data_IF_679115443599
#
_entry.id   IF_679115443599
#
_cell.length_a   1.000
_cell.length_b   1.000
_cell.length_c   1.000
_cell.angle_alpha   90.00
_cell.angle_beta   90.00
_cell.angle_gamma   90.00
#
_symmetry.space_group_name_H-M   'P 1'
#
loop_
_entity.id
_entity.type
_entity.pdbx_description
1 polymer ?
#
# COMPACT_ATOMS: atom_id res chain seq x y z
N UNK A 1 -10.71 12.02 -12.10
CA UNK A 1 -10.46 11.69 -11.00
C UNK A 1 -10.80 12.45 -9.95
N UNK A 2 -12.35 12.54 -8.91
CA UNK A 2 -12.84 13.40 -8.27
C UNK A 2 -12.02 13.12 -6.80
N UNK A 3 -11.71 11.52 -6.50
CA UNK A 3 -10.82 11.65 -5.26
C UNK A 3 -9.68 12.51 -5.16
N UNK A 4 -8.74 12.30 -6.06
CA UNK A 4 -7.43 12.78 -5.75
C UNK A 4 -7.44 14.37 -5.99
N UNK A 5 -7.76 14.85 -6.47
CA UNK A 5 -8.43 16.10 -6.52
C UNK A 5 -9.13 17.26 -5.35
N UNK A 6 -10.09 16.03 -4.89
CA UNK A 6 -10.79 16.44 -3.85
C UNK A 6 -10.49 16.52 -2.56
N UNK A 7 -9.00 15.64 -2.47
CA UNK A 7 -8.20 15.79 -0.94
C UNK A 7 -6.39 16.25 -1.47
N UNK A 8 -6.41 17.34 -2.76
CA UNK A 8 -5.17 17.67 -2.67
C UNK A 8 -4.19 16.74 -2.69
N UNK A 9 -4.31 15.29 -3.08
CA UNK A 9 -3.09 14.26 -3.08
C UNK A 9 -1.82 14.32 -3.57
N UNK A 10 -0.74 14.89 -3.02
CA UNK A 10 0.73 15.50 -4.26
C UNK A 10 1.01 14.02 -4.48
N UNK A 11 0.63 12.56 -4.99
CA UNK A 11 1.02 11.68 -4.93
C UNK A 11 -0.57 10.82 -6.20
N UNK A 12 0.19 9.97 -7.14
CA UNK A 12 -0.80 9.24 -8.02
C UNK A 12 -1.47 7.78 -7.23
N UNK A 13 -2.54 8.15 -7.60
CA UNK A 13 -3.54 7.08 -7.25
C UNK A 13 -3.41 6.18 -8.63
N UNK A 14 -3.02 4.66 -8.51
CA UNK A 14 -3.39 4.00 -9.40
C UNK A 14 -4.77 3.02 -9.01
N UNK A 15 -5.19 2.67 -10.35
CA UNK A 15 -6.31 2.15 -10.26
C UNK A 15 -6.44 0.19 -10.59
N UNK A 16 -6.36 -0.41 -10.00
CA UNK A 16 -6.54 -1.94 -10.02
C UNK A 16 -7.42 -2.31 -10.41
N UNK A 17 -7.96 -2.03 -11.20
CA UNK A 17 -9.82 -2.44 -11.56
C UNK A 17 -9.99 -4.01 -11.59
N UNK A 18 -9.02 -4.74 -12.50
CA UNK A 18 -8.97 -5.74 -12.56
C UNK A 18 -8.37 -6.91 -11.23
N UNK A 19 -7.99 -6.04 -10.47
CA UNK A 19 -6.73 -7.04 -9.33
C UNK A 19 -5.65 -7.28 -9.91
N UNK A 20 -5.32 -7.28 -10.56
CA UNK A 20 -3.84 -8.11 -11.28
C UNK A 20 -2.69 -7.40 -10.35
N UNK A 21 -2.62 -6.21 -10.00
CA UNK A 21 -1.38 -6.16 -9.40
C UNK A 21 -1.62 -6.56 -7.69
N UNK A 22 -2.46 -6.42 -6.91
CA UNK A 22 -3.28 -7.01 -5.94
C UNK A 22 -2.86 -8.50 -5.80
N UNK A 23 -3.45 -8.92 -6.91
CA UNK A 23 -2.58 -10.73 -6.64
C UNK A 23 -1.82 -10.83 -6.73
N UNK A 24 -0.66 -10.00 -7.96
CA UNK A 24 0.60 -10.24 -8.17
C UNK A 24 1.84 -9.88 -6.98
N UNK A 25 1.31 -8.73 -6.10
CA UNK A 25 1.72 -8.57 -4.71
C UNK A 25 1.49 -9.48 -3.76
N UNK A 26 0.77 -10.35 -3.81
CA UNK A 26 0.34 -11.68 -2.91
C UNK A 26 -0.43 -10.87 -1.80
N UNK A 27 -1.17 -9.76 -2.17
CA UNK A 27 -2.09 -8.91 -0.68
C UNK A 27 -3.06 -10.17 -0.56
N UNK A 28 -3.27 -10.48 1.41
CA UNK A 28 -3.85 -11.51 1.74
C UNK A 28 -5.67 -10.70 1.72
N UNK A 29 -6.28 -11.92 1.73
CA UNK A 29 -8.23 -11.56 1.99
C UNK A 29 -7.95 -12.20 3.24
N UNK A 30 -9.01 -11.21 4.57
CA UNK A 30 -9.41 -12.14 5.88
C UNK A 30 -10.81 -12.11 4.97
N UNK A 31 -11.43 -13.12 6.27
CA UNK A 31 -12.48 -13.18 6.75
C UNK A 31 -13.15 -14.41 5.11
N UNK A 32 -12.69 -15.23 4.93
CA UNK A 32 -12.99 -15.69 3.89
C UNK A 32 -12.85 -15.08 2.37
N UNK A 33 -12.30 -14.35 2.21
CA UNK A 33 -12.73 -13.63 1.05
C UNK A 33 -13.12 -12.01 1.11
N UNK A 34 -14.06 -11.72 2.31
CA UNK A 34 -14.77 -10.92 2.56
C UNK A 34 -14.79 -9.31 2.77
N UNK A 35 -13.09 -9.66 3.15
CA UNK A 35 -12.00 -8.15 3.65
C UNK A 35 -10.95 -8.11 3.25
N UNK A 36 -10.54 -7.19 2.17
CA UNK A 36 -9.40 -6.83 1.35
C UNK A 36 -8.46 -6.70 2.80
N UNK A 37 -7.09 -7.29 3.23
CA UNK A 37 -6.21 -6.99 3.39
C UNK A 37 -5.53 -4.82 2.96
N UNK A 38 -5.03 -4.40 4.17
CA UNK A 38 -4.11 -3.53 3.40
C UNK A 38 -2.87 -3.55 3.98
N UNK A 39 -2.27 -3.45 2.80
CA UNK A 39 -0.84 -3.56 2.57
C UNK A 39 -0.03 -2.47 2.19
N UNK A 40 1.38 -2.02 2.62
CA UNK A 40 2.06 -1.15 2.55
C UNK A 40 3.52 -1.66 2.22
N UNK A 41 3.71 -1.38 1.04
CA UNK A 41 5.15 -1.51 0.29
C UNK A 41 6.34 -0.68 0.30
N UNK A 42 7.19 -0.76 0.41
CA UNK A 42 8.25 -0.06 0.05
C UNK A 42 9.61 -0.66 -0.84
N UNK A 43 9.98 0.10 -1.90
CA UNK A 43 10.50 -0.44 -2.60
C UNK A 43 11.90 0.52 -2.71
N UNK A 44 12.97 -0.08 -3.24
CA UNK A 44 14.18 0.61 -3.19
C UNK A 44 14.45 1.34 -4.60
N UNK A 45 15.43 1.88 -4.58
CA UNK A 45 15.67 2.60 -6.42
C UNK A 45 15.97 1.38 -7.41
N UNK A 46 16.21 0.08 -6.99
CA UNK A 46 16.69 -0.88 -7.72
C UNK A 46 15.76 -1.74 -7.78
N UNK A 47 14.31 -1.46 -7.56
CA UNK A 47 13.17 -2.65 -7.04
C UNK A 47 13.21 -3.50 -6.68
N UNK A 48 13.65 -3.45 -5.44
CA UNK A 48 13.58 -4.65 -4.62
C UNK A 48 12.79 -4.05 -3.59
N UNK A 49 11.66 -4.86 -3.02
CA UNK A 49 10.96 -4.81 -1.72
C UNK A 49 11.66 -4.75 -0.44
N UNK A 50 11.73 -3.74 0.15
CA UNK A 50 12.72 -3.39 1.47
C UNK A 50 12.04 -3.58 2.45
N UNK A 51 10.86 -3.43 2.74
CA UNK A 51 9.54 -3.56 3.65
C UNK A 51 8.26 -3.95 3.19
N UNK A 52 7.44 -4.62 4.33
CA UNK A 52 5.90 -5.03 3.79
C UNK A 52 5.62 -4.73 5.59
N UNK A 53 4.04 -3.73 5.30
CA UNK A 53 3.76 -3.37 6.46
C UNK A 53 2.32 -3.57 6.14
N UNK A 54 1.66 -5.05 6.86
CA UNK A 54 0.12 -5.90 6.59
C UNK A 54 -0.81 -5.19 7.70
N UNK A 55 -1.80 -4.18 7.87
CA UNK A 55 -2.33 -3.99 9.08
C UNK A 55 -3.69 -3.23 8.46
N UNK A 56 -4.99 -3.46 9.01
CA UNK A 56 -6.06 -2.77 8.99
C UNK A 56 -6.50 -1.45 9.32
N UNK A 57 -5.45 -1.11 10.46
CA UNK A 57 -5.29 0.44 11.45
C UNK A 57 -4.78 1.33 10.73
N UNK A 58 -5.19 2.34 9.53
CA UNK A 58 -5.02 3.40 8.68
C UNK A 58 -3.93 4.03 9.54
N UNK A 59 -3.81 4.30 10.23
CA UNK A 59 -2.71 5.57 11.48
C UNK A 59 -0.99 4.62 10.79
N UNK A 60 -1.01 3.58 11.27
CA UNK A 60 0.12 2.92 11.63
C UNK A 60 1.10 3.08 10.50
N UNK A 61 0.62 2.63 9.45
CA UNK A 61 1.37 2.59 8.35
C UNK A 61 2.37 3.63 8.01
N UNK A 62 2.06 5.04 8.69
CA UNK A 62 3.14 6.30 8.26
C UNK A 62 3.85 5.99 9.16
N UNK A 63 3.87 5.73 10.08
CA UNK A 63 5.68 6.00 11.52
C UNK A 63 6.34 4.67 10.99
N UNK A 64 5.33 3.54 10.07
CA UNK A 64 6.16 2.54 10.26
C UNK A 64 6.82 2.65 8.56
N UNK A 65 6.56 3.27 7.98
CA UNK A 65 7.03 3.99 6.68
C UNK A 65 7.69 4.82 6.28
N UNK A 66 8.08 5.70 7.76
CA UNK A 66 9.07 6.93 7.68
C UNK A 66 10.27 6.21 8.59
N UNK A 67 9.71 5.68 9.38
CA UNK A 67 11.25 4.70 9.95
C UNK A 67 11.67 4.32 9.23
N UNK A 68 11.40 3.48 8.56
CA UNK A 68 12.19 2.60 7.30
C UNK A 68 12.91 3.44 6.39
N UNK A 69 12.09 4.19 5.28
CA UNK A 69 12.58 5.46 4.46
C UNK A 69 13.88 6.27 5.22
N UNK A 70 14.27 6.65 6.89
CA UNK A 70 14.81 7.12 7.57
C UNK A 70 16.28 6.30 8.13
N UNK A 71 15.81 5.07 7.86
CA UNK A 71 17.11 4.24 8.06
C UNK A 71 17.48 3.51 7.15
N UNK A 72 17.01 3.99 5.72
CA UNK A 72 17.82 3.23 4.42
C UNK A 72 18.93 4.09 3.64
#
# INVERSE_FOLDING_TARGET
>A
DSFAQKYNLPFILLSDKNKKLRNLFGVPTHFFGLVPARVTYIIDKQGKIISIFNSIKATVHIQHALKMIKNM
#
